data_IF_564665840538
#
_entry.id   IF_564665840538
#
_cell.length_a   1.000
_cell.length_b   1.000
_cell.length_c   1.000
_cell.angle_alpha   90.00
_cell.angle_beta   90.00
_cell.angle_gamma   90.00
#
_symmetry.space_group_name_H-M   'P 1'
#
loop_
_entity.id
_entity.type
_entity.pdbx_description
1 polymer ?
#
# COMPACT_ATOMS: atom_id res chain seq x y z
N UNK A 1 2.85 24.41 -25.77
CA UNK A 1 1.60 25.04 -25.52
C UNK A 1 0.27 23.79 -26.13
N UNK A 2 0.80 22.26 -26.21
CA UNK A 2 -0.56 21.48 -26.79
C UNK A 2 -1.72 20.99 -25.60
N UNK A 3 -0.94 20.96 -24.40
CA UNK A 3 -1.76 20.51 -23.21
C UNK A 3 -2.47 21.52 -22.61
N UNK A 4 -2.05 23.06 -22.47
CA UNK A 4 -3.21 23.99 -22.42
C UNK A 4 -4.08 24.15 -22.84
N UNK A 5 -4.42 23.90 -24.32
CA UNK A 5 -5.56 23.44 -25.37
C UNK A 5 -6.29 22.38 -25.00
N UNK A 6 -6.04 21.27 -24.37
CA UNK A 6 -6.42 19.68 -24.20
C UNK A 6 -7.11 19.86 -22.91
N UNK A 7 -6.86 21.14 -22.23
CA UNK A 7 -6.85 20.93 -20.53
C UNK A 7 -8.12 22.42 -20.49
N UNK A 8 -8.02 23.49 -21.38
CA UNK A 8 -9.00 24.04 -21.54
C UNK A 8 -10.46 24.30 -21.21
N UNK A 9 -11.05 23.44 -21.61
CA UNK A 9 -12.46 22.38 -21.23
C UNK A 9 -12.80 22.28 -20.00
N UNK A 10 -11.23 21.96 -19.35
CA UNK A 10 -11.48 21.46 -17.83
C UNK A 10 -11.07 22.50 -16.79
N UNK A 11 -10.92 23.55 -16.94
CA UNK A 11 -11.38 24.88 -16.00
C UNK A 11 -10.58 25.69 -16.30
N UNK A 12 -10.04 27.15 -15.46
CA UNK A 12 -9.01 28.06 -15.86
C UNK A 12 -7.86 27.49 -15.08
N UNK A 13 -7.27 28.65 -15.41
CA UNK A 13 -5.19 28.36 -14.62
C UNK A 13 -5.26 27.51 -13.02
N UNK A 14 -6.20 28.32 -12.49
CA UNK A 14 -6.26 27.72 -11.09
C UNK A 14 -7.28 26.35 -10.42
N UNK A 15 -8.04 26.00 -11.09
CA UNK A 15 -9.39 25.34 -11.08
C UNK A 15 -9.41 24.14 -11.96
N UNK A 16 -8.20 23.46 -12.85
CA UNK A 16 -7.85 22.51 -13.40
C UNK A 16 -7.98 21.31 -12.35
N UNK A 17 -8.16 20.45 -13.26
CA UNK A 17 -8.45 19.15 -13.03
C UNK A 17 -8.16 17.75 -13.79
N UNK A 18 -8.02 16.41 -13.81
CA UNK A 18 -8.22 15.56 -14.38
C UNK A 18 -9.89 14.81 -13.79
N UNK A 19 -10.76 14.91 -15.08
CA UNK A 19 -11.80 14.03 -14.96
C UNK A 19 -11.61 12.56 -13.81
N UNK A 20 -12.21 12.21 -13.40
CA UNK A 20 -12.37 11.10 -12.36
C UNK A 20 -12.06 9.54 -13.20
N UNK A 21 -12.93 9.61 -14.19
CA UNK A 21 -13.20 8.34 -15.11
C UNK A 21 -11.55 8.00 -15.72
N UNK A 22 -10.74 9.21 -15.90
CA UNK A 22 -9.15 9.22 -15.69
C UNK A 22 -8.30 8.56 -14.84
N UNK A 23 -8.79 8.56 -13.97
CA UNK A 23 -8.27 7.72 -12.63
C UNK A 23 -8.36 6.57 -12.37
N UNK A 24 -9.55 5.85 -13.51
CA UNK A 24 -10.35 4.39 -13.34
C UNK A 24 -9.30 3.82 -14.49
N UNK A 25 -8.61 4.62 -15.10
CA UNK A 25 -7.79 3.94 -16.69
C UNK A 25 -6.59 2.63 -16.11
N UNK A 26 -6.55 1.57 -16.98
CA UNK A 26 -6.01 0.43 -16.80
C UNK A 26 -4.37 0.91 -16.64
N UNK A 27 -3.74 0.13 -15.90
CA UNK A 27 -2.07 0.92 -15.40
C UNK A 27 -1.43 1.29 -17.04
N UNK A 28 -1.62 0.88 -17.82
CA UNK A 28 -0.96 1.01 -19.12
C UNK A 28 -2.08 2.57 -19.61
N UNK A 29 -3.01 2.85 -19.53
CA UNK A 29 -3.80 4.21 -19.95
C UNK A 29 -3.56 5.13 -18.71
N UNK A 30 -3.21 5.26 -17.49
CA UNK A 30 -2.32 5.83 -16.16
C UNK A 30 -1.04 6.35 -17.01
N UNK A 31 -0.21 5.03 -16.85
CA UNK A 31 0.76 5.22 -17.53
C UNK A 31 1.14 6.28 -18.50
N UNK A 32 0.19 6.25 -19.72
CA UNK A 32 0.45 7.03 -20.91
C UNK A 32 -0.39 8.60 -20.84
N UNK A 33 -1.29 8.68 -19.60
CA UNK A 33 -1.60 9.80 -19.32
C UNK A 33 -0.64 10.54 -18.78
N UNK A 34 0.20 9.65 -17.57
CA UNK A 34 0.95 10.19 -16.92
C UNK A 34 2.20 11.02 -17.77
N UNK A 35 3.04 10.15 -18.65
CA UNK A 35 4.18 10.14 -19.46
C UNK A 35 3.15 11.69 -20.72
N UNK A 36 1.82 11.94 -20.79
CA UNK A 36 1.27 13.15 -21.57
C UNK A 36 2.05 14.08 -20.51
N UNK A 37 1.15 14.09 -19.71
CA UNK A 37 1.11 15.42 -18.31
C UNK A 37 2.77 16.04 -18.42
N UNK A 38 3.68 14.57 -18.38
CA UNK A 38 4.91 14.51 -18.15
C UNK A 38 6.19 15.37 -18.72
N UNK A 39 5.42 15.31 -20.47
CA UNK A 39 5.70 16.12 -21.59
C UNK A 39 5.30 17.54 -21.66
N UNK A 40 4.04 17.53 -21.21
CA UNK A 40 3.73 18.83 -21.40
C UNK A 40 3.78 19.57 -20.26
N UNK A 41 3.59 20.00 -19.03
CA UNK A 41 4.22 20.70 -17.58
C UNK A 41 5.18 20.03 -16.72
N UNK A 42 5.58 18.62 -17.09
CA UNK A 42 6.69 18.23 -16.71
C UNK A 42 7.77 18.52 -16.32
N UNK A 43 9.03 17.75 -15.72
CA UNK A 43 10.48 18.01 -16.42
C UNK A 43 10.89 17.11 -15.80
N UNK A 44 11.86 15.90 -15.99
CA UNK A 44 12.69 14.69 -15.95
C UNK A 44 14.06 14.98 -15.61
N UNK A 45 14.67 14.39 -14.50
CA UNK A 45 16.00 14.37 -14.23
C UNK A 45 16.60 13.00 -13.61
N UNK A 46 17.10 12.41 -14.87
CA UNK A 46 17.42 10.99 -14.15
C UNK A 46 16.03 10.26 -14.14
N UNK A 47 15.67 9.96 -12.96
CA UNK A 47 14.84 8.66 -12.15
C UNK A 47 13.81 10.25 -11.26
N UNK A 48 14.03 11.35 -11.19
CA UNK A 48 13.42 11.91 -10.67
C UNK A 48 12.47 12.67 -12.05
N UNK A 49 10.97 13.11 -11.81
CA UNK A 49 10.12 13.74 -12.05
C UNK A 49 9.64 14.59 -11.11
N UNK A 50 8.89 15.70 -12.09
CA UNK A 50 8.83 16.84 -11.32
C UNK A 50 7.57 18.01 -12.19
N UNK A 51 5.96 18.23 -11.74
CA UNK A 51 5.25 18.85 -12.24
C UNK A 51 5.11 19.88 -11.71
N UNK A 52 4.49 21.00 -12.28
CA UNK A 52 3.81 22.11 -11.50
C UNK A 52 2.44 22.79 -12.45
N UNK A 53 1.89 22.97 -11.73
CA UNK A 53 0.54 23.42 -11.58
C UNK A 53 0.02 24.63 -10.57
N UNK A 54 -0.15 25.51 -11.08
CA UNK A 54 -1.14 26.68 -10.37
C UNK A 54 -2.10 26.31 -9.54
N UNK A 55 -2.72 25.18 -9.93
CA UNK A 55 -4.29 24.71 -9.45
C UNK A 55 -3.43 23.47 -8.52
N UNK A 56 -4.01 23.63 -6.92
CA UNK A 56 -3.92 22.44 -6.06
C UNK A 56 -4.93 21.53 -6.85
N UNK A 57 -5.43 21.17 -6.96
CA UNK A 57 -6.77 20.11 -7.42
C UNK A 57 -5.99 19.48 -8.43
N UNK A 58 -5.23 19.61 -9.70
CA UNK A 58 -4.68 19.58 -10.72
C UNK A 58 -2.80 18.83 -9.78
N UNK A 59 -2.58 19.07 -9.29
CA UNK A 59 -0.96 18.93 -8.43
C UNK A 59 -1.65 17.51 -7.42
N UNK A 60 -3.07 17.62 -7.06
CA UNK A 60 -3.45 16.62 -6.14
C UNK A 60 -3.38 15.33 -7.05
N UNK A 61 -4.41 15.50 -8.22
CA UNK A 61 -4.67 14.44 -9.32
C UNK A 61 -3.29 14.10 -10.03
N UNK A 62 -2.80 14.49 -10.50
CA UNK A 62 -0.84 14.19 -10.61
C UNK A 62 -0.28 13.52 -9.81
N UNK A 63 -0.60 14.00 -8.65
CA UNK A 63 0.05 12.74 -7.61
C UNK A 63 -0.40 11.25 -7.20
N UNK A 64 -1.61 11.54 -7.38
CA UNK A 64 -2.74 10.56 -7.39
C UNK A 64 -2.24 9.65 -8.36
N UNK A 65 -2.18 10.16 -9.79
CA UNK A 65 -1.75 9.15 -11.55
C UNK A 65 -0.68 8.86 -11.31
N UNK A 66 0.64 9.68 -10.60
CA UNK A 66 1.58 9.10 -10.11
C UNK A 66 1.76 7.54 -9.61
N UNK A 67 0.99 7.85 -8.29
CA UNK A 67 0.82 6.81 -7.09
C UNK A 67 0.25 5.46 -7.67
N UNK A 68 -0.44 6.06 -8.53
CA UNK A 68 -1.35 4.62 -9.18
C UNK A 68 -0.48 3.84 -10.58
N UNK A 69 0.68 4.44 -11.44
CA UNK A 69 1.53 4.49 -12.09
C UNK A 69 2.63 3.56 -11.53
N UNK A 70 2.64 3.69 -9.62
CA UNK A 70 3.45 2.72 -8.87
C UNK A 70 4.59 4.09 -8.57
N UNK A 71 5.10 5.27 -9.15
CA UNK A 71 6.08 5.88 -8.39
C UNK A 71 5.74 6.49 -6.79
N UNK A 72 6.77 7.02 -6.04
CA UNK A 72 6.27 7.72 -5.12
C UNK A 72 6.03 9.17 -5.33
N UNK A 73 5.44 10.01 -5.05
CA UNK A 73 4.60 11.63 -5.12
C UNK A 73 4.70 12.01 -3.86
N UNK A 74 5.04 13.86 -3.97
CA UNK A 74 4.55 13.97 -2.54
C UNK A 74 4.13 15.81 -3.59
N UNK A 75 3.81 16.41 -2.95
CA UNK A 75 3.20 17.80 -3.21
C UNK A 75 3.74 19.04 -2.36
N UNK A 76 4.57 20.36 -2.97
CA UNK A 76 4.28 20.97 -2.35
C UNK A 76 4.15 21.88 -2.87
N UNK A 77 4.34 23.02 -1.68
CA UNK A 77 3.39 25.01 -1.97
C UNK A 77 5.45 25.12 -2.24
N UNK A 78 5.20 26.23 -3.51
CA UNK A 78 6.54 26.20 -3.86
C UNK A 78 7.15 27.72 -3.69
N UNK A 79 5.84 28.47 -3.05
CA UNK A 79 6.55 30.16 -2.02
C UNK A 79 5.10 30.49 -1.60
N UNK A 80 5.41 31.19 0.01
CA UNK A 80 4.20 31.88 0.51
C UNK A 80 3.53 33.01 -0.18
N UNK A 81 2.70 32.64 -0.07
CA UNK A 81 2.09 33.82 -1.37
C UNK A 81 1.54 33.47 -3.17
N UNK A 82 2.12 32.59 -3.62
CA UNK A 82 1.59 32.60 -4.67
C UNK A 82 1.18 30.65 -5.01
N UNK A 83 -0.07 30.79 -5.28
CA UNK A 83 -0.63 29.50 -5.86
C UNK A 83 0.14 28.74 -6.85
N UNK A 84 1.41 28.15 -6.83
CA UNK A 84 2.21 27.44 -7.25
C UNK A 84 2.76 26.11 -6.62
N UNK A 85 2.14 24.82 -7.08
CA UNK A 85 2.42 23.79 -6.38
C UNK A 85 3.33 22.76 -7.57
N UNK A 86 4.49 21.87 -6.53
CA UNK A 86 5.45 20.98 -7.43
C UNK A 86 4.98 19.77 -6.85
N UNK A 87 4.82 18.95 -8.02
CA UNK A 87 4.54 17.41 -7.61
C UNK A 87 5.80 16.73 -7.71
N UNK A 88 6.77 16.63 -6.80
CA UNK A 88 8.08 15.61 -6.79
C UNK A 88 7.61 14.25 -6.95
N UNK A 89 8.11 13.66 -7.84
CA UNK A 89 8.18 12.04 -8.32
C UNK A 89 9.18 11.63 -8.56
N UNK A 90 9.28 9.98 -8.15
CA UNK A 90 10.47 9.41 -8.32
C UNK A 90 10.04 7.95 -8.26
N UNK A 91 11.10 7.08 -8.58
CA UNK A 91 10.98 5.81 -8.64
C UNK A 91 10.83 5.41 -7.35
N UNK A 92 9.98 4.66 -7.02
CA UNK A 92 9.79 4.16 -5.74
C UNK A 92 11.83 3.52 -5.26
N UNK A 93 12.05 4.58 -4.14
CA UNK A 93 13.61 3.69 -3.65
C UNK A 93 12.92 2.60 -2.80
N UNK A 94 13.54 1.16 -3.79
CA UNK A 94 13.90 0.19 -2.13
C UNK A 94 14.73 0.66 -1.51
N UNK A 95 14.25 1.55 -0.49
CA UNK A 95 14.97 1.71 0.98
C UNK A 95 16.05 1.40 0.92
N UNK A 96 17.10 1.45 0.27
CA UNK A 96 18.72 1.67 1.15
C UNK A 96 18.58 1.79 2.61
N UNK A 97 17.84 0.91 3.37
CA UNK A 97 17.78 0.96 5.23
C UNK A 97 19.49 1.14 5.22
N UNK A 98 19.90 2.17 6.24
CA UNK A 98 20.99 2.59 6.84
C UNK A 98 21.36 1.44 6.83
N UNK A 99 23.29 0.84 6.27
CA UNK A 99 24.02 0.55 5.86
C UNK A 99 23.97 -0.54 8.00
N UNK A 100 22.96 -1.55 7.72
CA UNK A 100 23.23 -2.21 9.06
C UNK A 100 24.09 -2.60 9.47
N UNK A 101 24.46 -2.35 10.68
CA UNK A 101 25.77 -2.84 11.28
C UNK A 101 24.97 -4.41 11.84
N UNK A 102 25.33 -5.44 10.81
CA UNK A 102 25.17 -6.76 11.16
C UNK A 102 26.15 -7.07 12.52
N UNK A 103 25.47 -7.26 13.40
CA UNK A 103 26.51 -7.95 14.77
C UNK A 103 25.91 -8.82 15.08
N UNK A 104 27.38 -9.60 14.82
CA UNK A 104 26.79 -11.19 14.90
C UNK A 104 26.09 -11.67 16.41
N UNK A 105 24.98 -11.70 16.35
CA UNK A 105 24.07 -12.37 17.70
C UNK A 105 24.18 -14.01 18.01
N UNK A 106 24.87 -14.43 18.70
CA UNK A 106 24.59 -16.15 18.93
C UNK A 106 23.51 -15.97 20.41
N UNK A 107 22.14 -16.20 19.94
CA UNK A 107 21.31 -16.06 20.99
C UNK A 107 20.40 -15.78 20.95
N UNK A 108 19.12 -15.93 21.37
CA UNK A 108 17.45 -16.37 21.07
C UNK A 108 17.15 -14.52 21.17
N UNK A 109 16.86 -14.37 19.95
CA UNK A 109 16.06 -13.10 19.73
C UNK A 109 14.62 -12.73 20.46
N UNK A 110 14.19 -12.28 21.45
CA UNK A 110 12.98 -12.41 22.15
C UNK A 110 12.39 -11.34 21.79
N UNK A 111 10.94 -11.80 21.09
CA UNK A 111 10.31 -10.32 20.79
C UNK A 111 8.99 -10.17 22.37
N UNK A 112 9.89 -9.75 23.25
CA UNK A 112 8.76 -9.47 24.37
C UNK A 112 7.76 -8.71 24.16
N UNK A 113 6.28 -9.19 24.91
CA UNK A 113 4.79 -8.65 25.12
C UNK A 113 4.97 -8.42 26.48
N UNK A 114 4.92 -7.32 26.83
CA UNK A 114 4.34 -7.00 28.75
C UNK A 114 3.17 -6.37 28.23
N UNK A 115 2.38 -6.38 29.31
CA UNK A 115 0.89 -6.04 29.25
C UNK A 115 0.49 -4.54 29.71
N UNK A 116 1.76 -3.74 29.86
CA UNK A 116 1.46 -2.31 30.13
C UNK A 116 2.22 -1.69 28.32
N UNK A 117 2.70 -2.59 27.81
CA UNK A 117 2.77 -2.00 26.16
C UNK A 117 3.71 -0.84 26.33
N UNK A 118 4.45 -0.83 27.00
CA UNK A 118 5.52 0.08 27.21
C UNK A 118 7.33 -0.65 27.59
N UNK A 119 8.36 -0.57 27.73
CA UNK A 119 9.50 -1.24 28.26
C UNK A 119 10.51 -0.06 28.08
N UNK A 120 11.11 -0.04 29.04
CA UNK A 120 12.82 0.53 29.46
C UNK A 120 13.42 -0.31 28.83
N UNK A 121 13.91 -0.01 28.15
CA UNK A 121 15.21 -0.33 27.67
C UNK A 121 17.00 0.67 27.97
N UNK A 122 17.62 -0.43 28.94
CA UNK A 122 18.97 0.57 28.67
C UNK A 122 19.59 -0.50 28.11
N UNK A 123 20.51 0.48 27.27
CA UNK A 123 22.22 0.16 26.53
C UNK A 123 23.23 0.87 26.00
N UNK A 124 24.04 0.73 27.16
CA UNK A 124 25.18 1.34 27.07
C UNK A 124 24.70 3.03 28.12
N UNK A 125 24.34 2.62 29.56
CA UNK A 125 23.92 3.59 29.74
C UNK A 125 23.17 4.81 29.24
N UNK A 126 22.21 4.48 28.57
CA UNK A 126 21.16 5.25 27.65
C UNK A 126 20.15 4.24 28.19
N UNK A 127 19.22 5.46 28.93
CA UNK A 127 16.90 4.70 28.83
C UNK A 127 16.77 5.08 27.73
N UNK A 128 16.41 4.09 26.56
CA UNK A 128 14.69 4.30 26.01
C UNK A 128 13.59 3.65 26.37
N UNK A 129 12.61 4.42 26.27
CA UNK A 129 10.98 4.01 26.00
C UNK A 129 10.97 3.25 24.72
N UNK A 130 10.99 1.77 24.57
CA UNK A 130 10.32 1.60 23.82
C UNK A 130 8.87 0.94 23.43
N UNK A 131 8.36 1.21 22.86
CA UNK A 131 6.64 0.15 22.34
C UNK A 131 7.58 -1.15 22.44
N UNK A 132 6.31 -1.75 22.93
CA UNK A 132 5.97 -3.65 22.61
C UNK A 132 6.26 -3.96 21.10
N UNK A 133 6.54 -5.27 20.93
CA UNK A 133 6.15 -5.27 19.67
C UNK A 133 5.25 -4.60 18.60
N UNK A 134 5.77 -4.95 17.07
CA UNK A 134 5.48 -4.13 16.19
C UNK A 134 3.75 -3.80 16.02
N UNK A 135 2.60 -4.37 17.18
CA UNK A 135 1.56 -3.46 17.18
C UNK A 135 1.80 -2.84 18.37
N UNK A 136 1.93 -2.83 18.75
CA UNK A 136 2.71 -1.28 20.38
C UNK A 136 3.16 -0.40 19.27
N UNK A 137 4.08 -0.19 18.67
CA UNK A 137 4.86 0.41 17.87
C UNK A 137 3.63 1.47 17.06
N UNK A 138 3.23 0.85 16.09
CA UNK A 138 1.70 1.12 15.77
C UNK A 138 0.58 1.79 16.53
N UNK A 139 0.28 1.37 17.55
CA UNK A 139 -0.52 1.82 18.54
C UNK A 139 -0.06 3.02 19.24
N UNK A 140 1.03 3.42 19.48
CA UNK A 140 1.94 4.38 19.90
C UNK A 140 1.89 5.62 18.82
N UNK A 141 2.17 5.24 17.83
CA UNK A 141 2.20 6.19 16.39
C UNK A 141 0.59 6.65 16.21
N UNK A 142 -0.56 6.06 16.31
CA UNK A 142 -1.84 6.32 16.23
C UNK A 142 -1.96 8.01 17.56
N UNK A 143 -1.47 7.01 18.71
CA UNK A 143 -1.80 8.01 19.91
C UNK A 143 -1.27 9.60 19.53
N UNK A 144 0.15 9.36 19.37
CA UNK A 144 1.01 10.55 19.08
C UNK A 144 0.25 11.70 17.56
N UNK A 145 0.27 11.11 16.65
CA UNK A 145 -0.58 11.58 15.60
C UNK A 145 -2.16 12.05 15.96
N UNK A 146 -3.02 11.64 16.93
CA UNK A 146 -4.05 12.20 17.41
C UNK A 146 -3.47 13.19 18.39
N UNK A 147 -2.65 13.30 19.39
CA UNK A 147 -1.80 14.36 20.14
C UNK A 147 -1.86 15.64 19.64
N UNK A 148 -0.74 15.41 18.29
CA UNK A 148 -0.32 16.31 17.51
C UNK A 148 -1.62 16.87 16.62
N UNK A 149 -2.69 16.15 16.78
CA UNK A 149 -3.74 17.37 15.76
C UNK A 149 -4.38 18.28 16.84
N UNK A 150 -4.48 17.46 17.93
CA UNK A 150 -5.28 17.70 19.42
C UNK A 150 -4.61 19.31 19.76
N UNK A 151 -3.31 19.15 20.05
CA UNK A 151 -2.49 19.98 20.66
C UNK A 151 -2.10 21.22 19.77
N UNK A 152 -2.04 21.13 18.07
CA UNK A 152 -1.44 21.48 17.01
C UNK A 152 -2.13 21.95 15.78
N UNK A 153 -3.07 21.30 15.55
CA UNK A 153 -4.16 21.62 14.87
C UNK A 153 -3.51 21.62 13.47
N UNK A 154 -2.30 20.06 13.38
CA UNK A 154 -2.08 19.96 12.47
C UNK A 154 -3.13 19.16 11.50
N UNK A 155 -2.99 19.11 10.23
CA UNK A 155 -4.09 18.29 9.41
C UNK A 155 -3.36 16.77 9.50
N UNK A 156 -3.99 15.35 9.90
CA UNK A 156 -3.26 14.49 9.78
C UNK A 156 -4.55 13.63 9.70
N UNK A 157 -4.03 12.19 8.95
CA UNK A 157 -5.05 11.35 8.56
C UNK A 157 -4.34 10.20 9.28
N UNK A 158 -5.00 9.11 9.61
CA UNK A 158 -4.96 7.62 10.41
C UNK A 158 -5.25 6.30 9.54
N UNK A 159 -4.71 5.90 9.06
CA UNK A 159 -5.57 4.73 8.50
C UNK A 159 -4.93 3.23 8.68
N UNK A 160 -5.96 2.95 9.04
CA UNK A 160 -6.01 0.96 9.75
C UNK A 160 -5.70 0.33 8.69
N UNK A 161 -4.48 -0.24 7.67
CA UNK A 161 -5.08 -1.10 6.81
C UNK A 161 -5.03 -2.76 7.46
N UNK A 162 -5.47 -3.17 6.40
CA UNK A 162 -5.90 -4.96 6.74
C UNK A 162 -5.36 -5.59 5.86
N UNK A 163 -5.23 -6.82 5.91
CA UNK A 163 -4.45 -7.62 4.63
C UNK A 163 -4.40 -6.95 3.13
N UNK A 164 -3.56 -6.53 2.70
CA UNK A 164 -3.54 -5.98 1.60
C UNK A 164 -2.10 -7.64 0.89
N UNK A 165 -2.76 -7.55 -0.65
CA UNK A 165 -2.04 -8.30 -1.66
C UNK A 165 -1.67 -7.56 -2.96
N UNK A 166 -1.08 -7.53 -3.86
CA UNK A 166 -1.09 -7.23 -5.18
C UNK A 166 0.59 -7.69 -5.87
N UNK A 167 0.44 -6.85 -7.40
CA UNK A 167 1.78 -7.10 -7.51
C UNK A 167 2.59 -6.10 -6.64
N UNK A 168 4.39 -6.72 -6.93
CA UNK A 168 5.63 -6.07 -6.45
C UNK A 168 5.59 -6.50 -4.82
N UNK A 169 4.71 -7.32 -4.65
CA UNK A 169 5.04 -8.26 -3.25
C UNK A 169 6.38 -8.86 -3.52
N UNK A 170 7.32 -9.27 -2.36
CA UNK A 170 8.22 -9.78 -2.16
C UNK A 170 8.33 -11.37 -2.26
N UNK A 171 8.90 -12.10 -3.15
CA UNK A 171 8.64 -13.46 -3.22
C UNK A 171 8.50 -14.42 -1.98
N UNK A 172 9.45 -14.09 -1.14
CA UNK A 172 10.04 -14.47 0.63
C UNK A 172 9.21 -13.77 1.47
N UNK A 173 7.85 -12.93 1.47
CA UNK A 173 7.66 -11.97 1.95
C UNK A 173 7.01 -12.42 2.97
N UNK A 174 6.30 -13.88 3.30
CA UNK A 174 5.61 -14.66 4.12
C UNK A 174 4.21 -14.15 4.40
N UNK A 175 4.33 -13.50 3.98
CA UNK A 175 2.66 -13.77 3.52
C UNK A 175 1.65 -14.69 2.87
N UNK A 176 0.77 -14.68 3.01
CA UNK A 176 0.04 -16.79 2.96
C UNK A 176 -0.10 -16.07 0.88
N UNK A 177 -0.67 -15.20 0.56
CA UNK A 177 -0.66 -15.15 -0.71
C UNK A 177 0.40 -15.13 -1.56
N UNK A 178 1.17 -14.45 -0.96
CA UNK A 178 2.69 -14.62 -1.83
C UNK A 178 3.42 -16.05 -1.83
N UNK A 179 3.14 -16.68 -0.80
CA UNK A 179 3.21 -18.14 -0.53
C UNK A 179 2.96 -18.73 -1.43
N UNK A 180 1.86 -18.94 -1.47
CA UNK A 180 0.39 -19.68 -2.20
C UNK A 180 1.05 -19.58 -3.83
N UNK A 181 0.97 -18.28 -4.20
CA UNK A 181 1.24 -17.89 -5.74
C UNK A 181 2.61 -18.14 -6.12
N UNK A 182 3.78 -18.13 -4.97
CA UNK A 182 5.40 -18.74 -5.25
C UNK A 182 5.12 -20.43 -5.31
N UNK A 183 4.44 -20.97 -4.73
CA UNK A 183 4.35 -22.96 -4.36
C UNK A 183 3.73 -23.05 -5.77
N UNK A 184 2.89 -22.78 -6.04
CA UNK A 184 1.86 -23.16 -6.95
C UNK A 184 2.55 -22.91 -8.48
N UNK A 185 3.50 -21.74 -8.69
CA UNK A 185 4.29 -21.62 -10.01
C UNK A 185 5.29 -22.08 -9.95
N UNK A 186 5.82 -22.80 -9.11
CA UNK A 186 7.14 -23.40 -8.66
C UNK A 186 7.23 -25.26 -8.52
N UNK A 187 5.42 -25.56 -8.95
CA UNK A 187 5.04 -26.46 -8.91
C UNK A 187 5.04 -27.48 -7.81
N UNK A 188 5.34 -26.48 -6.20
CA UNK A 188 5.57 -26.80 -5.05
C UNK A 188 3.91 -27.12 -4.72
N UNK A 189 3.84 -28.47 -3.54
CA UNK A 189 2.64 -27.92 -2.57
C UNK A 189 2.12 -27.53 -1.84
N UNK A 190 1.23 -26.71 -1.66
CA UNK A 190 0.59 -25.74 -1.41
C UNK A 190 0.32 -25.92 0.13
N UNK A 191 0.96 -25.10 1.33
CA UNK A 191 1.20 -25.29 2.41
C UNK A 191 0.12 -24.62 3.42
N UNK A 192 -1.03 -25.06 4.06
CA UNK A 192 -1.92 -24.75 5.15
C UNK A 192 -1.25 -24.83 6.34
N UNK A 193 -1.06 -24.21 7.29
CA UNK A 193 -1.17 -24.28 8.59
C UNK A 193 -2.99 -24.21 9.57
N UNK A 194 -2.93 -25.73 10.07
CA UNK A 194 -3.92 -25.50 10.51
C UNK A 194 -5.20 -26.36 9.82
N UNK A 195 -6.29 -26.45 9.99
CA UNK A 195 -7.57 -26.83 9.19
C UNK A 195 -7.67 -26.43 7.89
N UNK A 196 -7.32 -24.89 7.57
CA UNK A 196 -7.55 -24.32 6.15
C UNK A 196 -9.11 -23.58 6.38
N UNK A 197 -9.69 -23.70 7.51
CA UNK A 197 -11.08 -23.18 7.85
C UNK A 197 -11.00 -21.69 8.08
N UNK A 198 -9.33 -21.67 8.51
CA UNK A 198 -9.49 -20.02 9.32
C UNK A 198 -9.34 -19.17 8.54
N UNK A 199 -10.66 -18.43 8.55
CA UNK A 199 -11.00 -16.76 7.55
C UNK A 199 -9.87 -15.90 7.52
N UNK A 200 -9.50 -15.12 6.73
CA UNK A 200 -8.89 -14.02 6.85
C UNK A 200 -9.96 -12.66 5.75
N UNK A 201 -9.38 -11.71 5.53
CA UNK A 201 -10.27 -10.86 4.40
C UNK A 201 -8.95 -10.45 3.55
N UNK A 202 -8.81 -10.21 2.29
CA UNK A 202 -7.83 -9.85 1.34
C UNK A 202 -8.57 -8.58 0.93
N UNK A 203 -7.81 -7.07 0.88
CA UNK A 203 -7.90 -6.03 0.01
C UNK A 203 -6.62 -6.26 -1.04
N UNK A 204 -7.45 -5.75 -2.20
CA UNK A 204 -6.52 -5.94 -3.33
C UNK A 204 -5.69 -3.90 -3.30
N UNK A 205 -4.54 -4.17 -3.59
CA UNK A 205 -3.72 -3.39 -3.83
C UNK A 205 -4.59 -1.49 -3.82
N UNK A 206 -4.98 -2.14 -5.39
CA UNK A 206 -5.74 -0.78 -6.29
C UNK A 206 -6.72 -0.26 -5.10
N UNK A 207 -7.35 -1.15 -4.53
CA UNK A 207 -8.52 -0.41 -3.86
C UNK A 207 -8.24 -0.16 -2.37
N UNK A 208 -7.06 -0.21 -1.65
CA UNK A 208 -6.40 0.10 -0.83
C UNK A 208 -5.91 2.19 -1.33
N UNK A 209 -5.09 1.65 -2.28
CA UNK A 209 -4.67 3.11 -2.89
C UNK A 209 -5.49 4.64 -3.00
N UNK A 210 -7.12 3.38 -3.71
CA UNK A 210 -8.07 4.27 -3.89
C UNK A 210 -8.55 5.20 -2.41
N UNK A 211 -8.73 4.02 -1.02
CA UNK A 211 -8.71 3.87 -0.10
C UNK A 211 -8.28 5.24 0.51
N UNK A 212 -6.87 5.44 0.72
CA UNK A 212 -6.09 6.26 1.07
C UNK A 212 -6.14 7.71 0.65
N UNK A 213 -6.22 7.89 -1.03
CA UNK A 213 -6.15 9.16 -1.85
C UNK A 213 -7.83 9.73 -1.11
N UNK A 214 -8.55 8.96 -0.86
CA UNK A 214 -10.32 9.20 -0.34
C UNK A 214 -9.40 9.90 0.69
N UNK A 215 -8.89 9.02 1.67
CA UNK A 215 -8.58 9.97 3.20
C UNK A 215 -8.23 10.73 3.61
N UNK A 216 -6.48 10.99 2.54
CA UNK A 216 -5.73 12.00 2.46
C UNK A 216 -6.68 13.47 2.15
N UNK A 217 -7.36 13.52 0.95
CA UNK A 217 -8.34 14.23 0.60
C UNK A 217 -9.78 14.84 1.67
N UNK A 218 -10.19 13.97 2.51
CA UNK A 218 -11.14 14.13 3.05
C UNK A 218 -10.95 15.24 4.19
N UNK A 219 -11.90 15.48 4.54
CA UNK A 219 -11.64 17.35 5.17
C UNK A 219 -12.05 16.72 6.83
N UNK A 220 -11.87 17.78 7.29
CA UNK A 220 -11.89 17.16 9.00
C UNK A 220 -12.19 15.91 9.46
N UNK A 221 -11.31 15.01 8.98
CA UNK A 221 -11.67 13.59 9.36
C UNK A 221 -9.83 13.36 9.80
N UNK A 222 -9.76 13.03 10.98
CA UNK A 222 -8.74 12.84 11.72
C UNK A 222 -8.44 11.64 12.71
N UNK A 223 -9.80 11.65 12.95
CA UNK A 223 -9.50 9.88 13.56
C UNK A 223 -9.47 8.18 12.48
N UNK A 224 -8.73 7.62 13.05
CA UNK A 224 -8.90 6.36 12.52
C UNK A 224 -9.65 5.68 11.32
N UNK A 225 -9.33 5.70 10.49
CA UNK A 225 -10.33 4.55 9.60
C UNK A 225 -9.68 3.65 8.54
N UNK A 226 -10.89 2.67 8.94
CA UNK A 226 -10.46 1.16 8.63
C UNK A 226 -10.29 0.69 7.04
N UNK A 227 -9.43 0.46 6.23
CA UNK A 227 -9.18 0.29 5.00
C UNK A 227 -8.76 -0.56 5.03
N UNK A 228 -10.22 -1.85 4.01
CA UNK A 228 -9.71 -3.71 4.02
C UNK A 228 -11.28 -4.15 3.25
N UNK A 229 -11.04 -5.10 3.00
CA UNK A 229 -11.64 -5.89 2.30
C UNK A 229 -12.88 -6.94 3.62
N UNK A 230 -14.05 -6.39 3.44
CA UNK A 230 -15.51 -6.92 4.45
C UNK A 230 -15.67 -8.19 4.01
N UNK A 231 -14.59 -8.61 3.42
CA UNK A 231 -15.51 -10.37 3.05
C UNK A 231 -14.07 -11.09 3.13
N UNK A 232 -14.74 -12.19 3.89
CA UNK A 232 -14.05 -13.42 4.37
C UNK A 232 -13.56 -14.09 3.69
N UNK A 233 -12.56 -14.83 3.53
CA UNK A 233 -12.06 -16.51 2.69
C UNK A 233 -11.53 -17.47 3.56
N UNK A 234 -11.99 -18.66 3.70
CA UNK A 234 -10.97 -19.85 4.28
C UNK A 234 -9.64 -19.90 3.27
N UNK A 235 -8.28 -20.44 4.06
CA UNK A 235 -7.18 -20.20 3.46
C UNK A 235 -7.24 -21.59 2.55
N UNK A 236 -8.07 -22.50 2.76
CA UNK A 236 -8.96 -23.54 1.30
C UNK A 236 -9.36 -22.69 0.57
N UNK A 237 -10.13 -22.20 0.42
CA UNK A 237 -10.34 -21.19 -0.61
C UNK A 237 -9.50 -20.28 -1.41
N UNK A 238 -8.95 -19.81 -0.76
CA UNK A 238 -7.30 -19.14 -1.19
C UNK A 238 -6.67 -20.16 -1.73
N UNK A 239 -6.22 -20.89 -1.20
CA UNK A 239 -5.32 -21.80 -1.87
C UNK A 239 -6.02 -22.90 -3.32
N UNK A 240 -7.38 -22.98 -3.34
CA UNK A 240 -7.90 -23.87 -4.64
C UNK A 240 -7.81 -22.58 -5.71
N UNK A 241 -8.08 -21.23 -5.65
CA UNK A 241 -8.65 -20.46 -6.29
C UNK A 241 -6.98 -20.05 -6.38
N UNK A 242 -5.75 -20.18 -6.27
CA UNK A 242 -4.68 -20.17 -6.47
C UNK A 242 -4.19 -21.03 -7.71
N UNK A 243 -4.21 -21.92 -7.42
CA UNK A 243 -4.40 -23.43 -7.86
C UNK A 243 -4.81 -23.61 -8.99
N UNK A 244 -6.37 -23.31 -8.60
CA UNK A 244 -7.18 -22.70 -10.40
C UNK A 244 -6.66 -22.02 -11.35
N UNK A 245 -6.18 -20.58 -10.82
CA UNK A 245 -5.83 -19.73 -11.80
C UNK A 245 -3.81 -19.83 -12.55
N UNK A 246 -3.01 -20.51 -11.51
CA UNK A 246 -1.88 -20.67 -11.99
C UNK A 246 -2.13 -22.39 -12.80
N UNK A 247 -3.23 -22.92 -12.98
CA UNK A 247 -3.43 -24.59 -13.74
C UNK A 247 -2.28 -25.42 -13.14
N UNK A 248 -2.11 -25.41 -11.74
CA UNK A 248 -1.53 -26.77 -11.66
C UNK A 248 -2.45 -27.53 -9.90
N UNK A 249 -1.74 -28.62 -10.09
CA UNK A 249 -2.88 -29.88 -8.92
C UNK A 249 -2.99 -29.07 -7.41
N UNK A 250 -4.10 -28.86 -6.95
CA UNK A 250 -3.81 -28.12 -5.82
C UNK A 250 -3.47 -29.15 -4.87
N UNK A 251 -2.51 -29.63 -4.99
CA UNK A 251 -2.34 -30.66 -3.79
C UNK A 251 -1.88 -29.61 -2.39
N UNK A 252 -2.55 -30.18 -1.71
CA UNK A 252 -2.53 -28.74 -0.25
C UNK A 252 -2.32 -30.22 0.68
N UNK A 253 -0.78 -29.35 1.88
CA UNK A 253 -0.61 -30.05 2.47
C UNK A 253 -0.44 -29.14 4.18
N UNK A 254 -1.23 -30.18 4.90
CA UNK A 254 -1.73 -29.76 6.11
C UNK A 254 -0.48 -29.68 7.09
N UNK A 255 -0.14 -28.37 8.29
CA UNK A 255 0.53 -28.21 8.62
C UNK A 255 0.19 -27.80 10.65
N UNK A 256 0.45 -28.31 11.62
CA UNK A 256 -0.02 -27.57 12.79
C UNK A 256 0.08 -25.99 12.71
N UNK A 257 -1.34 -25.58 13.45
CA UNK A 257 -1.37 -24.11 13.70
C UNK A 257 -0.24 -23.88 14.57
N UNK A 258 0.54 -22.11 14.34
CA UNK A 258 1.32 -21.94 15.30
C UNK A 258 0.58 -20.89 16.50
N UNK A 259 0.83 -21.48 17.72
CA UNK A 259 0.43 -20.88 18.79
C UNK A 259 -0.35 -19.55 18.94
N UNK A 260 0.23 -18.63 18.26
CA UNK A 260 0.07 -17.02 17.90
C UNK A 260 -0.57 -16.23 17.11
N UNK A 261 -1.51 -17.68 15.89
CA UNK A 261 -2.29 -16.99 14.45
C UNK A 261 -3.79 -16.51 15.26
N UNK A 262 -4.21 -15.25 15.07
CA UNK A 262 -5.29 -14.31 15.66
C UNK A 262 -6.61 -15.80 14.82
N UNK A 263 -7.51 -15.64 15.30
CA UNK A 263 -8.58 -16.77 15.00
C UNK A 263 -9.18 -16.07 13.58
N UNK A 264 -9.53 -14.63 13.86
CA UNK A 264 -10.74 -13.50 13.17
C UNK A 264 -9.66 -12.41 12.56
N UNK A 265 -9.93 -11.94 11.62
CA UNK A 265 -9.54 -10.51 11.13
C UNK A 265 -10.58 -9.99 10.47
N UNK A 266 -11.83 -9.77 10.27
CA UNK A 266 -12.52 -9.01 9.73
C UNK A 266 -13.14 -7.56 9.46
N UNK A 267 -11.98 -6.15 9.17
CA UNK A 267 -12.42 -5.29 9.04
C UNK A 267 -14.24 -4.80 9.35
N UNK A 268 -14.27 -3.90 10.11
CA UNK A 268 -15.92 -3.32 9.68
C UNK A 268 -15.32 -2.08 9.00
N UNK A 269 -15.74 -1.43 8.18
CA UNK A 269 -15.66 -0.59 6.92
C UNK A 269 -16.84 0.85 6.96
N UNK A 270 -17.79 0.45 8.27
CA UNK A 270 -18.67 1.03 8.12
C UNK A 270 -18.18 2.38 8.37
N UNK A 271 -17.19 3.36 8.61
CA UNK A 271 -16.85 4.47 8.90
C UNK A 271 -15.67 4.99 7.32
N UNK A 272 -15.58 3.90 6.86
CA UNK A 272 -14.92 4.52 5.25
C UNK A 272 -15.91 4.45 4.44
N UNK A 273 -16.67 3.86 4.79
CA UNK A 273 -18.14 3.69 3.99
C UNK A 273 -18.86 5.39 3.78
N UNK A 274 -19.00 5.88 5.12
CA UNK A 274 -19.71 6.88 5.66
C UNK A 274 -19.06 7.89 5.23
N UNK A 275 -17.47 8.38 5.85
CA UNK A 275 -16.65 9.76 5.39
C UNK A 275 -15.79 9.88 4.33
N UNK A 276 -15.99 8.43 3.39
CA UNK A 276 -14.81 8.43 2.23
C UNK A 276 -16.00 8.42 1.02
N UNK A 277 -16.90 7.48 1.51
CA UNK A 277 -18.13 6.76 0.50
C UNK A 277 -17.06 5.95 -0.48
N UNK A 278 -16.20 4.94 0.09
CA UNK A 278 -15.37 3.90 -0.06
C UNK A 278 -15.39 2.88 0.17
N UNK A 279 -15.65 1.76 -0.56
CA UNK A 279 -15.59 0.48 -0.54
C UNK A 279 -14.80 -0.96 -1.44
N UNK A 280 -13.92 -1.49 -1.23
CA UNK A 280 -13.46 -2.02 -1.98
C UNK A 280 -13.89 -2.89 -3.36
N UNK A 281 -13.46 -2.72 -4.52
CA UNK A 281 -14.51 -2.72 -5.61
C UNK A 281 -14.18 -4.34 -6.63
N UNK A 282 -12.86 -4.69 -5.92
CA UNK A 282 -11.92 -5.81 -6.51
C UNK A 282 -12.38 -7.02 -6.26
N UNK A 283 -13.13 -7.87 -6.82
CA UNK A 283 -13.42 -9.61 -6.73
C UNK A 283 -11.65 -9.77 -6.27
N UNK A 284 -11.85 -10.74 -4.72
CA UNK A 284 -10.42 -11.49 -4.71
C UNK A 284 -9.64 -12.33 -5.66
N UNK A 285 -10.69 -12.78 -6.64
CA UNK A 285 -10.30 -13.88 -8.18
C UNK A 285 -9.66 -12.76 -9.08
N UNK A 286 -10.21 -11.49 -9.04
CA UNK A 286 -9.35 -10.64 -10.41
C UNK A 286 -8.13 -10.10 -9.62
N UNK A 287 -8.30 -9.82 -8.52
CA UNK A 287 -6.74 -9.60 -8.19
C UNK A 287 -5.58 -10.40 -7.76
N UNK A 288 -6.08 -11.41 -7.87
CA UNK A 288 -5.46 -13.25 -7.82
C UNK A 288 -4.53 -13.00 -9.19
N UNK A 289 -5.70 -13.24 -9.78
CA UNK A 289 -5.13 -13.23 -11.96
C UNK A 289 -4.43 -12.12 -12.05
N UNK A 290 -4.48 -11.03 -11.90
CA UNK A 290 -3.40 -9.49 -11.49
C UNK A 290 -2.19 -9.91 -11.31
N UNK A 291 -1.95 -10.45 -9.83
CA UNK A 291 -0.84 -10.58 -8.79
C UNK A 291 -0.29 -11.55 -9.43
N UNK A 292 -0.39 -13.14 -10.30
CA UNK A 292 -0.13 -13.95 -10.78
C UNK A 292 0.74 -13.98 -12.19
N UNK A 293 -0.38 -13.52 -12.64
CA UNK A 293 0.66 -12.45 -14.18
C UNK A 293 1.78 -11.85 -13.64
N UNK A 294 1.65 -11.03 -12.46
CA UNK A 294 3.15 -10.02 -12.27
C UNK A 294 4.13 -10.98 -11.99
N UNK A 295 3.88 -12.05 -10.79
CA UNK A 295 4.85 -13.08 -10.45
C UNK A 295 5.11 -14.22 -11.61
N UNK A 296 4.63 -14.40 -12.25
CA UNK A 296 4.51 -15.13 -13.81
C UNK A 296 5.50 -14.36 -14.96
N UNK A 297 5.37 -13.24 -15.06
CA UNK A 297 6.16 -12.33 -16.44
C UNK A 297 7.78 -12.08 -15.11
N UNK A 298 7.58 -12.01 -13.89
CA UNK A 298 8.72 -11.70 -13.51
C UNK A 298 9.52 -12.64 -13.50
N UNK A 299 9.41 -14.01 -13.04
CA UNK A 299 10.11 -15.28 -12.97
C UNK A 299 10.93 -15.60 -14.49
N UNK A 300 9.58 -15.25 -15.57
CA UNK A 300 10.12 -15.37 -17.07
C UNK A 300 11.62 -14.23 -17.19
N UNK A 301 11.44 -13.36 -17.06
CA UNK A 301 12.91 -12.42 -16.72
C UNK A 301 13.71 -12.51 -16.43
N UNK A 302 13.69 -13.32 -15.07
CA UNK A 302 14.44 -13.93 -14.47
C UNK A 302 15.17 -14.93 -15.28
N UNK A 303 15.13 -16.27 -15.58
CA UNK A 303 14.92 -16.91 -16.37
C UNK A 303 15.79 -16.97 -17.64
N UNK A 304 15.49 -15.79 -18.64
CA UNK A 304 15.97 -14.98 -19.22
C UNK A 304 17.03 -14.60 -19.45
N UNK A 305 18.08 -13.95 -18.48
CA UNK A 305 18.55 -13.31 -17.81
C UNK A 305 20.21 -14.42 -16.99
N UNK A 306 19.86 -15.69 -17.20
CA UNK A 306 20.73 -16.26 -16.15
C UNK A 306 20.74 -17.27 -17.39
#
# INVERSE_FOLDING_TARGET
SQLAMILEPLGKSGDKYLPREYLQFSRRQSKILFDALMLGDGSRRGNCYAYYSKSKRLADDVQELALRCGYAASVVSHAIGRDLYRVNIRLPLEANLVAPRRIPYAGKVYCINVRNHVICVRRNGRAAWCGNCYDEGKRIAETLMMDYHRQNKVDTRIARIFNTYGPRMLENDGRVVSNFIVQALRGEELTIYGTGEQTRAFCYVDDLIEGLIRLMNADGVHEPVNLGNPHEFTMKELAEEVARICGVSGDIKYYPLPEDDPRQRRPDITRARQLLQWEPTIPLREGLKRTVAYFSERRDRTSNRA
#
